data_IF_237865807078
#
_entry.id   IF_237865807078
#
_cell.length_a   1.000
_cell.length_b   1.000
_cell.length_c   1.000
_cell.angle_alpha   90.00
_cell.angle_beta   90.00
_cell.angle_gamma   90.00
#
_symmetry.space_group_name_H-M   'P 1'
#
loop_
_entity.id
_entity.type
_entity.pdbx_description
1 polymer ?
#
# COMPACT_ATOMS: atom_id res chain seq x y z
N UNK A 1 0.69 3.62 -21.16
CA UNK A 1 0.02 4.59 -20.71
C UNK A 1 0.09 5.72 -21.65
N UNK A 2 -1.25 6.10 -21.97
CA UNK A 2 -1.15 7.52 -22.25
C UNK A 2 -0.96 8.81 -20.86
N UNK A 3 -0.62 10.17 -21.43
CA UNK A 3 0.25 10.92 -20.57
C UNK A 3 -0.40 11.36 -19.25
N UNK A 4 -2.19 11.03 -19.64
CA UNK A 4 -2.90 11.23 -18.33
C UNK A 4 -3.07 9.92 -16.89
N UNK A 5 -2.90 8.68 -17.61
CA UNK A 5 -2.69 7.17 -17.11
C UNK A 5 -1.30 7.23 -16.25
N UNK A 6 -0.37 7.86 -16.80
CA UNK A 6 1.29 7.88 -16.35
C UNK A 6 0.91 9.32 -15.11
N UNK A 7 0.45 9.77 -14.83
CA UNK A 7 0.31 11.11 -14.27
C UNK A 7 -0.72 10.94 -13.05
N UNK A 8 -1.80 10.06 -13.31
CA UNK A 8 -2.38 9.26 -12.33
C UNK A 8 -1.48 7.74 -11.93
N UNK A 9 -0.98 7.41 -12.55
CA UNK A 9 0.35 6.43 -11.57
C UNK A 9 1.01 7.31 -10.67
N UNK A 10 2.25 8.71 -10.95
CA UNK A 10 2.66 9.20 -10.40
C UNK A 10 2.34 9.61 -9.39
N UNK A 11 0.95 9.47 -9.50
CA UNK A 11 0.29 10.40 -8.19
C UNK A 11 0.26 8.85 -6.83
N UNK A 12 -0.27 8.58 -6.99
CA UNK A 12 -0.28 7.22 -6.78
C UNK A 12 0.76 6.03 -5.95
N UNK A 13 2.04 6.29 -6.65
CA UNK A 13 3.04 6.20 -6.37
C UNK A 13 3.86 7.28 -5.34
N UNK A 14 3.77 8.28 -4.94
CA UNK A 14 4.06 8.98 -4.39
C UNK A 14 3.34 9.12 -3.34
N UNK A 15 1.96 8.64 -3.18
CA UNK A 15 1.26 8.32 -2.00
C UNK A 15 1.64 7.26 -1.43
N UNK A 16 1.58 6.25 -1.83
CA UNK A 16 2.11 5.21 -1.28
C UNK A 16 3.45 4.96 -0.47
N UNK A 17 4.38 5.49 -1.42
CA UNK A 17 5.91 5.83 -0.95
C UNK A 17 5.95 7.11 0.38
N UNK A 18 4.58 8.21 0.53
CA UNK A 18 4.66 8.64 1.62
C UNK A 18 4.37 7.61 2.98
N UNK A 19 3.18 7.00 2.74
CA UNK A 19 2.96 5.63 3.51
C UNK A 19 3.85 4.81 3.97
N UNK A 20 4.20 4.33 3.28
CA UNK A 20 5.86 3.25 3.47
C UNK A 20 7.03 4.09 4.11
N UNK A 21 6.74 5.02 3.78
CA UNK A 21 8.20 6.11 4.30
C UNK A 21 7.70 6.11 5.93
N UNK A 22 6.67 6.48 6.33
CA UNK A 22 6.03 6.76 7.43
C UNK A 22 5.24 5.51 8.61
N UNK A 23 5.79 4.51 7.73
CA UNK A 23 4.87 2.97 8.72
C UNK A 23 5.95 2.22 8.67
N UNK A 24 6.70 1.82 7.53
CA UNK A 24 7.86 0.34 7.36
C UNK A 24 8.85 1.24 8.33
N UNK A 25 9.43 -0.28 8.97
CA UNK A 25 11.00 0.01 9.36
C UNK A 25 11.47 0.39 8.22
N UNK A 26 12.99 1.44 8.55
CA UNK A 26 13.62 2.03 7.75
C UNK A 26 14.38 0.51 6.38
N UNK A 27 14.45 -0.19 7.71
CA UNK A 27 15.68 -1.08 6.64
C UNK A 27 14.59 -2.39 5.23
N UNK A 28 13.52 -2.05 5.83
CA UNK A 28 12.56 -2.54 4.99
C UNK A 28 12.48 -2.12 3.65
N UNK A 29 12.56 -0.56 3.39
CA UNK A 29 12.12 0.08 2.50
C UNK A 29 13.48 0.52 1.82
N UNK A 30 14.43 -0.61 1.92
CA UNK A 30 15.94 -0.02 1.16
C UNK A 30 16.27 -0.82 0.06
N UNK A 31 14.96 -2.20 0.19
CA UNK A 31 15.23 -3.33 -0.78
C UNK A 31 13.62 -3.40 -1.71
N UNK A 32 14.05 -3.64 -2.94
CA UNK A 32 12.59 -3.73 -3.45
C UNK A 32 11.33 -5.02 -2.99
N UNK A 33 12.41 -6.28 -2.67
CA UNK A 33 12.09 -7.27 -1.62
C UNK A 33 11.32 -6.52 -0.40
N UNK A 34 11.53 -5.85 0.39
CA UNK A 34 11.15 -5.19 1.63
C UNK A 34 9.60 -4.30 1.37
N UNK A 35 9.56 -3.48 0.43
CA UNK A 35 8.96 -2.80 -0.26
C UNK A 35 7.56 -3.64 -0.51
N UNK A 36 7.94 -4.35 -1.30
CA UNK A 36 6.89 -5.29 -2.04
C UNK A 36 5.87 -6.29 -0.69
N UNK A 37 7.24 -6.69 0.11
CA UNK A 37 6.69 -7.30 0.98
C UNK A 37 5.40 -6.55 2.12
N UNK A 38 6.32 -5.48 2.19
CA UNK A 38 5.53 -4.14 3.18
C UNK A 38 4.00 -3.86 2.83
N UNK A 39 4.51 -3.71 1.06
CA UNK A 39 2.88 -3.17 0.81
C UNK A 39 1.93 -4.27 0.53
N UNK A 40 2.04 -5.77 0.32
CA UNK A 40 1.34 -6.81 0.19
C UNK A 40 0.60 -6.59 1.57
N UNK A 41 1.79 -6.94 2.74
CA UNK A 41 1.23 -6.76 3.92
C UNK A 41 0.07 -5.84 4.69
N UNK A 42 0.57 -4.78 4.17
CA UNK A 42 -0.51 -3.51 4.28
C UNK A 42 -2.21 -3.51 3.91
N UNK A 43 -1.92 -4.16 1.94
CA UNK A 43 -3.25 -4.12 1.43
C UNK A 43 -3.96 -5.16 1.74
N UNK A 44 -3.31 -6.70 1.82
CA UNK A 44 -3.89 -7.57 2.54
C UNK A 44 -4.72 -7.32 4.00
N UNK A 45 -3.85 -6.54 5.25
CA UNK A 45 -4.31 -5.63 6.57
C UNK A 45 -5.85 -5.07 5.78
N UNK A 46 -5.55 -4.37 5.23
CA UNK A 46 -6.78 -3.13 4.40
C UNK A 46 -8.26 -3.93 4.14
N UNK A 47 -7.20 -5.34 3.24
CA UNK A 47 -8.35 -5.78 2.40
C UNK A 47 -9.60 -6.57 3.54
N UNK A 48 -8.84 -7.43 4.26
CA UNK A 48 -9.55 -7.98 5.22
C UNK A 48 -9.99 -6.99 6.59
N UNK A 49 -9.72 -5.99 6.86
CA UNK A 49 -10.73 -5.08 7.73
C UNK A 49 -12.00 -4.44 6.81
N UNK A 50 -11.99 -4.23 5.54
CA UNK A 50 -13.00 -3.85 4.34
C UNK A 50 -13.81 -4.56 4.62
N UNK A 51 -13.54 -6.53 4.10
CA UNK A 51 -14.23 -7.34 4.47
C UNK A 51 -14.92 -7.67 5.41
N UNK A 52 -14.57 -7.87 6.89
CA UNK A 52 -15.13 -7.48 7.97
C UNK A 52 -15.97 -6.30 7.98
N UNK A 53 -15.34 -4.91 7.79
CA UNK A 53 -16.39 -3.95 8.16
C UNK A 53 -17.75 -4.09 7.10
N UNK A 54 -17.09 -4.30 5.62
CA UNK A 54 -18.48 -4.68 4.59
C UNK A 54 -19.30 -5.92 5.07
N UNK A 55 -19.03 -6.85 6.13
CA UNK A 55 -20.26 -8.12 6.16
C UNK A 55 -20.12 -8.02 7.54
N UNK A 56 -20.25 -6.68 8.16
CA UNK A 56 -20.64 -7.04 9.52
C UNK A 56 -20.28 -8.14 10.36
N UNK A 57 -19.53 -8.91 9.88
CA UNK A 57 -18.86 -9.64 10.74
C UNK A 57 -17.82 -9.18 11.91
N UNK A 58 -18.36 -8.96 13.34
CA UNK A 58 -18.14 -8.27 14.34
C UNK A 58 -16.42 -9.63 14.80
N UNK A 59 -15.45 -8.41 15.10
CA UNK A 59 -14.19 -9.24 15.81
C UNK A 59 -14.91 -9.89 17.13
#
# INVERSE_FOLDING_TARGET
MTPEQQQELNQHIQAIAKILHQEAEAEKIQTLEGIETTIREQTLKYMALRFVLCNGLGL
#
